data_IF_108223038957
#
_entry.id   IF_108223038957
#
_cell.length_a   1.000
_cell.length_b   1.000
_cell.length_c   1.000
_cell.angle_alpha   90.00
_cell.angle_beta   90.00
_cell.angle_gamma   90.00
#
_symmetry.space_group_name_H-M   'P 1'
#
loop_
_entity.id
_entity.type
_entity.pdbx_description
1 polymer ?
#
# COMPACT_ATOMS: atom_id res chain seq x y z
N UNK A 1 -13.99 5.75 28.60
CA UNK A 1 -13.31 6.65 27.30
C UNK A 1 -11.75 5.97 27.18
N UNK A 2 -11.34 4.92 26.04
CA UNK A 2 -10.31 4.48 25.99
C UNK A 2 -9.17 5.74 25.25
N UNK A 3 -8.21 5.98 25.59
CA UNK A 3 -7.26 7.10 24.98
C UNK A 3 -7.22 6.83 23.67
N UNK A 4 -6.89 8.12 22.53
CA UNK A 4 -6.68 7.72 21.01
C UNK A 4 -5.10 6.97 21.19
N UNK A 5 -4.33 6.83 22.07
CA UNK A 5 -3.26 6.20 21.87
C UNK A 5 -3.23 4.73 22.32
N UNK A 6 -3.91 3.47 22.39
CA UNK A 6 -3.97 2.40 22.35
C UNK A 6 -3.89 1.69 20.84
N UNK A 7 -3.78 1.67 19.91
CA UNK A 7 -3.78 0.97 18.76
C UNK A 7 -1.95 1.95 17.93
N UNK A 8 -1.35 1.51 18.11
CA UNK A 8 -0.43 1.51 17.47
C UNK A 8 -0.61 0.89 15.84
N UNK A 9 -0.19 1.26 14.50
CA UNK A 9 -0.53 0.53 13.20
C UNK A 9 -0.12 -0.59 13.00
N UNK A 10 -0.17 -1.40 12.47
CA UNK A 10 0.50 -3.03 12.22
C UNK A 10 2.06 -2.56 12.28
N UNK A 11 2.53 -3.93 12.43
CA UNK A 11 3.63 -3.86 12.47
C UNK A 11 4.39 -4.37 10.93
N UNK A 12 5.86 -3.63 10.68
CA UNK A 12 5.87 -3.98 8.94
C UNK A 12 5.84 -4.80 8.59
N UNK A 13 5.97 -5.85 9.02
CA UNK A 13 5.53 -7.63 8.35
C UNK A 13 4.39 -7.60 8.51
N UNK A 14 3.40 -7.11 9.20
CA UNK A 14 2.03 -6.99 8.87
C UNK A 14 1.56 -6.65 8.24
N UNK A 15 1.85 -4.86 7.99
CA UNK A 15 1.37 -4.47 6.84
C UNK A 15 1.99 -4.80 5.45
N UNK A 16 2.97 -5.35 5.45
CA UNK A 16 3.91 -6.48 4.26
C UNK A 16 2.59 -6.99 3.64
N UNK A 17 2.29 -8.27 4.70
CA UNK A 17 1.53 -9.23 4.53
C UNK A 17 0.25 -8.90 3.97
N UNK A 18 -0.26 -7.28 4.50
CA UNK A 18 -1.65 -6.98 4.52
C UNK A 18 -1.54 -6.77 3.08
N UNK A 19 -0.45 -5.66 2.49
CA UNK A 19 -0.29 -5.27 1.02
C UNK A 19 0.25 -6.56 0.08
N UNK A 20 0.90 -7.86 0.20
CA UNK A 20 1.23 -8.55 -0.35
C UNK A 20 -0.71 -9.38 -1.00
N UNK A 21 -1.25 -9.35 -0.28
CA UNK A 21 -2.84 -10.12 -0.09
C UNK A 21 -3.46 -9.10 -1.50
N UNK A 22 -3.38 -8.27 -1.15
CA UNK A 22 -4.14 -6.93 -2.74
C UNK A 22 -3.23 -7.15 -4.02
N UNK A 23 -3.92 -8.57 -4.70
CA UNK A 23 -3.46 -8.71 -6.13
C UNK A 23 -3.10 -7.41 -7.36
N UNK A 24 -2.77 -6.44 -6.75
CA UNK A 24 -2.89 -4.96 -7.43
C UNK A 24 -2.01 -5.09 -9.02
N UNK A 25 -2.15 -6.04 -9.43
CA UNK A 25 -1.40 -6.52 -10.97
C UNK A 25 -2.35 -5.28 -11.97
N UNK A 26 -1.27 -4.34 -12.31
CA UNK A 26 -1.54 -3.38 -13.58
C UNK A 26 -2.49 -4.01 -14.36
N UNK A 27 -3.68 -3.02 -14.59
CA UNK A 27 -3.76 -1.84 -14.51
C UNK A 27 -4.57 -1.76 -12.96
N UNK A 28 -4.89 -2.57 -12.36
CA UNK A 28 -5.97 -3.28 -10.94
C UNK A 28 -5.16 -2.61 -9.85
N UNK A 29 -5.65 -1.92 -8.82
CA UNK A 29 -5.12 -1.05 -7.65
C UNK A 29 -5.19 -2.36 -6.44
N UNK A 30 -6.60 -3.07 -6.69
CA UNK A 30 -7.00 -4.40 -5.91
C UNK A 30 -7.13 -3.79 -4.24
N UNK A 31 -6.88 -2.31 -3.87
CA UNK A 31 -7.05 -2.15 -2.86
C UNK A 31 -6.34 -1.97 -1.51
N UNK A 32 -4.62 -2.13 -2.85
CA UNK A 32 -3.45 -1.78 -1.92
C UNK A 32 -2.90 -0.31 -1.26
N UNK A 33 -3.70 0.80 -1.99
CA UNK A 33 -3.45 2.14 -1.82
C UNK A 33 -4.67 2.47 -0.57
N UNK A 34 -5.74 1.59 -0.67
CA UNK A 34 -6.71 2.01 0.41
C UNK A 34 -5.68 1.32 2.17
N UNK A 35 -5.14 0.22 2.33
CA UNK A 35 -4.32 0.02 3.13
C UNK A 35 -3.02 0.77 3.42
N UNK A 36 -2.36 1.23 2.72
CA UNK A 36 -1.32 2.45 2.67
C UNK A 36 -1.97 3.29 3.26
N UNK A 37 -3.36 4.22 2.50
CA UNK A 37 -4.24 5.22 3.09
C UNK A 37 -4.48 5.24 4.56
N UNK A 38 -4.98 3.83 5.05
CA UNK A 38 -5.67 3.74 6.69
C UNK A 38 -4.16 3.31 7.31
N UNK A 39 -3.16 3.01 6.87
CA UNK A 39 -1.99 2.83 8.01
C UNK A 39 -1.06 4.22 7.93
N UNK A 40 -1.62 4.97 6.92
CA UNK A 40 -0.75 6.29 7.48
C UNK A 40 -1.58 7.50 7.83
N UNK A 41 -2.85 7.27 7.78
CA UNK A 41 -4.15 7.65 8.80
C UNK A 41 -3.83 7.71 9.95
N UNK A 42 -3.75 6.53 10.44
CA UNK A 42 -3.34 5.90 11.64
C UNK A 42 -1.78 6.43 12.11
N UNK A 43 -1.21 6.77 11.75
CA UNK A 43 0.10 7.50 12.10
C UNK A 43 -0.16 8.90 12.30
N UNK A 44 -1.06 9.59 11.66
CA UNK A 44 -0.72 11.07 11.92
C UNK A 44 -0.61 11.53 10.51
N UNK A 45 -1.12 11.00 9.41
CA UNK A 45 -0.46 12.08 8.02
C UNK A 45 -1.80 12.21 7.46
N UNK A 46 -1.80 13.56 6.58
CA UNK A 46 -2.84 13.54 5.66
C UNK A 46 -2.69 13.26 4.80
N UNK A 47 -3.80 12.40 4.30
CA UNK A 47 -3.67 11.63 2.85
C UNK A 47 -4.92 12.20 1.92
N UNK A 48 -4.12 12.34 0.49
CA UNK A 48 -4.43 13.33 -0.54
C UNK A 48 -4.70 11.51 -1.55
N UNK A 49 -6.18 11.40 -2.18
CA UNK A 49 -6.02 10.39 -3.21
C UNK A 49 -6.01 11.36 -4.48
N UNK A 50 -5.38 11.05 -5.59
CA UNK A 50 -4.56 11.42 -6.90
C UNK A 50 -5.21 10.87 -8.08
N UNK A 51 -6.49 10.81 -9.06
CA UNK A 51 -6.28 10.44 -9.98
C UNK A 51 -6.07 11.04 -11.23
N UNK A 52 -5.02 10.55 -12.04
CA UNK A 52 -4.50 11.34 -13.36
C UNK A 52 -4.94 10.18 -14.61
N UNK A 53 -5.21 10.93 -15.36
CA UNK A 53 -5.84 10.23 -16.91
C UNK A 53 -3.84 9.57 -17.38
N UNK A 54 -4.16 8.79 -17.74
CA UNK A 54 -2.49 8.22 -18.08
C UNK A 54 -1.92 8.51 -19.34
N UNK A 55 -2.10 9.41 -19.51
CA UNK A 55 -1.80 9.99 -21.65
C UNK A 55 -2.14 9.30 -22.63
N UNK A 56 -3.43 8.57 -22.60
CA UNK A 56 -3.75 7.55 -23.67
C UNK A 56 -3.65 5.84 -23.38
N UNK A 57 -3.46 5.91 -21.85
CA UNK A 57 -3.13 4.35 -21.08
C UNK A 57 -4.94 4.22 -20.46
N UNK A 58 -4.66 3.91 -18.90
CA UNK A 58 -5.31 3.90 -18.13
C UNK A 58 -5.32 5.03 -17.06
N UNK A 59 -6.39 5.46 -16.25
CA UNK A 59 -6.27 5.99 -15.10
C UNK A 59 -5.61 5.63 -13.94
N UNK A 60 -4.73 6.21 -13.41
CA UNK A 60 -4.10 5.73 -12.23
C UNK A 60 -4.36 6.57 -10.82
N UNK A 61 -4.39 5.54 -10.10
CA UNK A 61 -4.75 6.30 -8.67
C UNK A 61 -3.63 6.29 -7.82
N UNK A 62 -3.47 7.75 -7.29
CA UNK A 62 -1.97 7.53 -6.52
C UNK A 62 -2.21 8.31 -5.03
N UNK A 63 -1.87 8.17 -4.08
CA UNK A 63 -1.53 8.38 -2.86
C UNK A 63 -0.49 9.30 -2.34
N UNK A 64 -0.92 10.79 -2.10
CA UNK A 64 0.19 11.86 -1.45
C UNK A 64 -0.39 11.64 -0.03
N UNK A 65 0.71 11.61 0.31
CA UNK A 65 0.75 11.51 1.86
C UNK A 65 1.58 12.83 2.72
N UNK A 66 1.45 13.69 3.66
CA UNK A 66 2.34 14.59 4.10
C UNK A 66 1.91 14.12 5.94
N UNK A 67 3.30 14.66 6.39
CA UNK A 67 3.14 14.95 7.78
C UNK A 67 3.97 16.38 8.11
N UNK A 68 3.74 16.90 8.82
CA UNK A 68 4.27 18.33 9.32
C UNK A 68 4.54 19.69 8.02
N UNK A 69 4.82 20.54 8.74
CA UNK A 69 4.40 22.05 7.95
C UNK A 69 5.59 22.59 7.30
N UNK A 70 6.93 21.85 7.38
CA UNK A 70 8.41 22.93 7.69
C UNK A 70 8.86 22.82 6.02
N UNK A 71 10.08 23.84 5.78
CA UNK A 71 10.18 24.44 4.61
C UNK A 71 11.02 23.07 3.87
N UNK A 72 11.51 22.19 4.35
CA UNK A 72 12.30 21.36 3.48
C UNK A 72 11.95 19.67 3.88
N UNK A 73 11.34 19.06 2.72
CA UNK A 73 10.73 17.83 2.45
C UNK A 73 11.48 16.78 2.56
N UNK A 74 11.47 15.65 3.09
CA UNK A 74 11.91 14.33 2.55
C UNK A 74 10.79 13.84 2.14
N UNK A 75 11.23 13.22 0.67
CA UNK A 75 9.99 12.10 -0.19
C UNK A 75 10.16 10.62 0.04
N UNK A 76 9.70 10.12 0.58
CA UNK A 76 9.70 8.57 0.03
C UNK A 76 8.66 8.40 -1.42
N UNK A 77 9.02 7.92 -2.38
CA UNK A 77 8.60 7.27 -3.74
C UNK A 77 8.63 6.25 -3.98
N UNK A 78 7.15 5.21 -4.20
CA UNK A 78 6.97 4.11 -4.74
C UNK A 78 5.81 3.80 -4.98
N UNK A 79 5.23 2.57 -5.59
CA UNK A 79 4.35 2.13 -6.65
C UNK A 79 3.88 0.75 -5.64
N UNK A 80 2.54 0.39 -5.54
CA UNK A 80 2.01 -0.37 -4.95
C UNK A 80 1.45 -1.43 -6.08
N UNK A 81 1.80 -1.24 -7.39
CA UNK A 81 1.12 -2.50 -8.57
C UNK A 81 2.30 -3.09 -8.83
N UNK A 82 1.66 -4.13 -9.11
CA UNK A 82 2.62 -5.07 -9.39
C UNK A 82 2.60 -6.22 -11.02
N UNK A 83 3.31 -6.94 -11.29
CA UNK A 83 3.13 -7.29 -12.63
C UNK A 83 2.65 -8.56 -12.61
N UNK A 84 2.23 -9.27 -13.69
CA UNK A 84 1.20 -10.55 -13.92
C UNK A 84 1.89 -12.17 -13.11
N UNK A 85 1.79 -12.45 -12.42
CA UNK A 85 2.23 -14.15 -11.53
C UNK A 85 2.81 -14.50 -12.43
N UNK A 86 2.24 -14.87 -13.34
CA UNK A 86 2.71 -16.22 -14.79
C UNK A 86 1.87 -17.17 -14.52
N UNK A 87 2.21 -18.62 -13.87
CA UNK A 87 1.59 -19.95 -13.79
C UNK A 87 1.65 -19.96 -12.18
N UNK A 88 0.67 -19.98 -11.50
CA UNK A 88 0.67 -20.39 -10.06
C UNK A 88 1.09 -21.35 -10.13
N UNK A 89 0.68 -22.49 -10.46
CA UNK A 89 1.06 -23.98 -10.33
C UNK A 89 2.58 -23.95 -9.84
N UNK A 90 3.33 -23.43 -10.58
CA UNK A 90 4.90 -22.56 -10.73
C UNK A 90 5.41 -22.36 -9.08
N UNK A 91 4.08 -21.96 -8.05
CA UNK A 91 4.45 -21.39 -6.99
C UNK A 91 4.43 -21.90 -6.04
N UNK A 92 5.51 -22.32 -5.00
CA UNK A 92 5.49 -23.54 -3.49
C UNK A 92 4.16 -22.86 -2.75
N UNK A 93 4.35 -21.34 -2.72
CA UNK A 93 3.17 -20.60 -1.92
C UNK A 93 2.55 -19.42 -3.04
N UNK A 94 1.13 -19.80 -2.63
CA UNK A 94 0.28 -18.71 -3.44
C UNK A 94 0.97 -17.14 -3.85
N UNK A 95 1.13 -16.69 -5.06
CA UNK A 95 1.75 -15.35 -5.15
C UNK A 95 1.29 -14.41 -4.51
N UNK A 96 0.23 -14.17 -3.71
CA UNK A 96 -0.86 -13.49 -2.88
C UNK A 96 -0.91 -13.80 -1.60
N UNK A 97 -0.52 -14.85 -1.12
CA UNK A 97 -0.82 -15.34 0.41
C UNK A 97 -0.37 -15.29 1.33
N UNK A 98 0.73 -14.23 0.87
CA UNK A 98 1.67 -13.89 2.04
C UNK A 98 2.20 -14.50 3.20
N UNK A 99 2.39 -15.71 2.72
CA UNK A 99 3.26 -16.93 3.58
C UNK A 99 4.59 -16.30 4.12
N UNK A 100 4.29 -16.94 5.53
CA UNK A 100 5.71 -16.62 5.90
C UNK A 100 6.41 -18.03 6.92
N UNK A 101 7.25 -18.15 5.68
CA UNK A 101 8.01 -19.43 5.49
C UNK A 101 9.83 -19.70 5.77
N UNK A 102 9.80 -20.03 7.25
CA UNK A 102 11.38 -20.25 7.43
C UNK A 102 12.70 -18.41 8.10
N UNK A 103 11.20 -17.83 8.41
CA UNK A 103 11.57 -16.45 9.37
C UNK A 103 12.21 -15.51 8.33
#
# INVERSE_FOLDING_TARGET
MTSPADKAPAGAVELLRDLIRCPSVTPREEGALDRVQSYLEQAGFTCTRLIFDGDGSYPVDNLFATWGRGKRHLLFGGHTDVVPTGDVASWQHGPFSADLAAG
#
